data_IF_206549725793
#
_entry.id   IF_206549725793
#
_cell.length_a   1.000
_cell.length_b   1.000
_cell.length_c   1.000
_cell.angle_alpha   90.00
_cell.angle_beta   90.00
_cell.angle_gamma   90.00
#
_symmetry.space_group_name_H-M   'P 1'
#
loop_
_entity.id
_entity.type
_entity.pdbx_description
1 polymer ?
#
# COMPACT_ATOMS: atom_id res chain seq x y z
N UNK A 1 -6.17 -1.31 15.29
CA UNK A 1 -6.06 -1.61 13.87
C UNK A 1 -6.90 -1.07 12.95
N UNK A 2 -7.99 -0.05 13.02
CA UNK A 2 -8.97 0.09 12.25
C UNK A 2 -8.48 1.61 11.56
N UNK A 3 -7.90 2.46 12.14
CA UNK A 3 -7.20 3.59 12.06
C UNK A 3 -5.64 3.52 10.97
N UNK A 4 -5.29 2.11 11.25
CA UNK A 4 -4.34 1.98 10.21
C UNK A 4 -4.71 1.47 9.07
N UNK A 5 -5.79 0.56 9.04
CA UNK A 5 -5.96 0.14 8.06
C UNK A 5 -6.77 1.38 7.10
N UNK A 6 -7.67 2.11 7.38
CA UNK A 6 -8.11 3.40 7.20
C UNK A 6 -6.91 4.57 6.08
N UNK A 7 -5.85 4.77 7.07
CA UNK A 7 -4.48 4.89 6.73
C UNK A 7 -4.07 4.45 5.41
N UNK A 8 -3.52 3.01 5.74
CA UNK A 8 -3.41 2.10 4.62
C UNK A 8 -4.37 2.35 3.04
N UNK A 9 -5.31 2.15 3.13
CA UNK A 9 -6.28 2.26 1.87
C UNK A 9 -6.59 4.12 1.59
N UNK A 10 -6.16 4.78 2.48
CA UNK A 10 -5.90 6.27 1.49
C UNK A 10 -4.63 6.05 0.97
N UNK A 11 -3.75 5.50 1.69
CA UNK A 11 -2.13 5.66 0.63
C UNK A 11 -1.98 4.86 -0.61
N UNK A 12 -3.07 3.79 -0.56
CA UNK A 12 -3.10 2.93 -1.57
C UNK A 12 -3.90 3.85 -2.81
N UNK A 13 -5.41 4.57 -2.38
CA UNK A 13 -5.50 5.71 -3.56
C UNK A 13 -4.65 6.82 -3.82
N UNK A 14 -4.18 6.96 -3.19
CA UNK A 14 -2.99 7.98 -3.60
C UNK A 14 -1.93 7.49 -4.46
N UNK A 15 -1.71 6.00 -3.98
CA UNK A 15 -0.57 5.73 -4.83
C UNK A 15 -1.11 5.41 -6.25
N UNK A 16 -2.53 4.59 -6.27
CA UNK A 16 -2.67 5.00 -7.54
C UNK A 16 -3.50 6.09 -8.27
N UNK A 17 -3.57 6.94 -7.76
CA UNK A 17 -3.57 8.35 -8.10
C UNK A 17 -2.44 8.63 -8.74
N UNK A 18 -1.06 8.69 -7.93
CA UNK A 18 -0.14 8.87 -8.50
C UNK A 18 0.66 8.26 -9.52
N UNK A 19 0.26 6.56 -9.83
CA UNK A 19 0.19 6.28 -11.01
C UNK A 19 -0.59 6.91 -12.10
N UNK A 20 -1.46 7.05 -11.97
CA UNK A 20 -2.37 8.00 -13.34
C UNK A 20 -1.68 9.21 -14.04
N UNK A 21 -1.06 10.27 -13.09
CA UNK A 21 -0.18 11.45 -13.16
C UNK A 21 1.28 10.54 -13.69
N UNK A 22 1.83 9.63 -13.45
CA UNK A 22 3.03 9.53 -13.89
C UNK A 22 2.93 8.80 -15.32
N UNK A 23 1.86 7.92 -15.81
CA UNK A 23 1.60 7.66 -17.46
C UNK A 23 1.34 9.04 -18.30
N UNK A 24 1.20 10.38 -17.61
CA UNK A 24 1.49 11.53 -18.32
C UNK A 24 2.55 12.47 -18.00
N UNK A 25 3.18 12.03 -17.37
CA UNK A 25 4.83 12.73 -17.05
C UNK A 25 5.66 11.82 -17.95
N UNK A 26 6.85 12.59 -18.42
CA UNK A 26 7.80 11.89 -18.68
C UNK A 26 9.59 12.67 -18.66
N UNK A 27 10.38 11.54 -18.35
CA UNK A 27 11.42 11.98 -18.44
C UNK A 27 11.58 12.28 -16.70
N UNK A 28 12.51 13.22 -16.49
CA UNK A 28 12.61 13.68 -14.55
C UNK A 28 11.43 13.56 -13.92
N UNK A 29 10.42 14.50 -14.58
CA UNK A 29 9.27 14.73 -13.91
C UNK A 29 8.71 13.09 -13.05
N UNK A 30 8.94 12.09 -14.28
CA UNK A 30 8.24 10.76 -14.12
C UNK A 30 9.05 10.27 -13.18
N UNK A 31 10.82 10.14 -13.11
CA UNK A 31 11.62 9.61 -12.06
C UNK A 31 10.65 9.79 -11.24
N UNK A 32 10.94 11.42 -10.30
CA UNK A 32 10.41 11.61 -9.30
C UNK A 32 9.40 11.38 -8.49
N UNK A 33 8.48 10.77 -9.78
CA UNK A 33 7.04 10.36 -9.33
C UNK A 33 7.47 9.65 -9.19
N UNK A 34 8.28 8.66 -10.12
CA UNK A 34 8.15 6.67 -9.12
C UNK A 34 9.07 6.76 -7.59
N UNK A 35 9.89 7.53 -7.60
CA UNK A 35 10.48 7.70 -6.20
C UNK A 35 9.29 7.93 -5.22
N UNK A 36 8.87 8.72 -5.33
CA UNK A 36 7.53 9.00 -4.31
C UNK A 36 6.61 7.90 -4.07
N UNK A 37 6.35 7.33 -5.40
CA UNK A 37 5.36 6.24 -5.62
C UNK A 37 5.83 5.09 -4.56
N UNK A 38 7.31 4.69 -5.00
CA UNK A 38 8.23 3.78 -4.12
C UNK A 38 7.42 3.71 -2.61
N UNK A 39 8.40 5.20 -1.93
CA UNK A 39 8.51 5.51 -0.86
C UNK A 39 6.91 5.45 -0.30
N UNK A 40 6.00 5.93 -1.06
CA UNK A 40 4.38 5.83 -0.65
C UNK A 40 4.01 3.84 -0.28
N UNK A 41 4.96 3.05 -1.38
CA UNK A 41 4.54 1.41 -1.08
C UNK A 41 5.47 0.91 0.27
N UNK A 42 6.71 1.76 0.29
CA UNK A 42 7.41 1.41 1.38
C UNK A 42 6.27 1.38 2.89
N UNK A 43 5.64 3.09 2.60
CA UNK A 43 4.96 2.84 3.64
C UNK A 43 3.86 2.10 3.88
N UNK A 44 3.34 2.10 2.90
CA UNK A 44 2.30 0.75 2.89
C UNK A 44 2.44 -0.51 3.47
N UNK A 45 3.45 -0.70 3.05
CA UNK A 45 3.95 -2.34 3.07
C UNK A 45 4.55 -1.85 5.17
N UNK A 46 5.16 -1.15 4.98
CA UNK A 46 5.45 -1.11 6.90
C UNK A 46 3.99 -1.12 7.57
N UNK A 47 3.18 -0.31 7.31
CA UNK A 47 1.91 0.08 7.97
C UNK A 47 0.84 -1.99 7.60
N UNK A 48 1.42 -2.69 6.72
CA UNK A 48 0.99 -3.48 6.91
C UNK A 48 1.33 -5.06 7.53
N UNK A 49 2.92 -4.81 7.90
CA UNK A 49 3.76 -5.71 8.81
C UNK A 49 2.97 -5.13 10.55
N UNK A 50 2.60 -3.68 10.37
CA UNK A 50 2.26 -3.59 11.76
C UNK A 50 1.07 -3.69 12.23
N UNK A 51 0.00 -4.09 10.88
CA UNK A 51 -1.13 -4.67 11.15
C UNK A 51 -1.01 -5.89 11.70
N UNK A 52 -0.04 -6.46 10.89
CA UNK A 52 -0.12 -8.24 10.88
C UNK A 52 0.29 -8.31 12.34
N UNK A 53 1.10 -7.85 12.82
CA UNK A 53 1.51 -7.93 14.67
C UNK A 53 0.34 -7.07 15.15
N UNK A 54 -0.66 -6.16 15.31
CA UNK A 54 -1.83 -6.08 15.52
C UNK A 54 -3.24 -7.08 15.34
N UNK A 55 -2.69 -7.79 14.08
CA UNK A 55 -4.26 -8.96 14.20
C UNK A 55 -3.60 -10.25 15.06
N UNK A 56 -2.07 -10.33 15.43
CA UNK A 56 -1.74 -11.47 16.25
C UNK A 56 -1.96 -11.10 18.15
N UNK A 57 -2.29 -10.00 18.05
CA UNK A 57 -2.70 -9.51 19.37
C UNK A 57 -4.39 -9.44 19.68
N UNK A 58 -5.20 -9.45 18.70
CA UNK A 58 -6.46 -9.31 18.61
C UNK A 58 -7.21 -10.51 19.42
N UNK A 59 -8.27 -10.78 19.99
CA UNK A 59 -9.12 -11.60 20.36
C UNK A 59 -9.32 -12.91 19.17
N UNK A 60 -9.64 -14.30 19.10
CA UNK A 60 -9.76 -15.25 18.62
C UNK A 60 -10.89 -14.81 17.63
N UNK A 61 -11.98 -14.11 18.13
CA UNK A 61 -13.40 -13.54 17.26
C UNK A 61 -13.17 -12.26 16.49
N UNK A 62 -12.15 -11.69 16.15
CA UNK A 62 -12.02 -10.68 15.61
C UNK A 62 -10.76 -10.86 14.75
N UNK A 63 -9.56 -12.06 15.09
CA UNK A 63 -8.24 -12.19 14.69
C UNK A 63 -8.43 -12.58 13.15
N UNK A 64 -9.78 -12.99 12.90
CA UNK A 64 -10.24 -13.76 11.43
C UNK A 64 -10.23 -12.75 10.32
N UNK A 65 -11.08 -11.71 11.10
CA UNK A 65 -11.63 -10.79 9.96
C UNK A 65 -9.96 -9.50 9.98
N UNK A 66 -9.93 -9.68 10.94
CA UNK A 66 -8.26 -8.58 10.96
C UNK A 66 -7.37 -9.16 10.23
N UNK A 67 -7.09 -10.37 9.87
CA UNK A 67 -6.09 -11.53 8.78
C UNK A 67 -6.44 -11.13 7.47
N UNK A 68 -8.01 -11.38 7.28
CA UNK A 68 -8.52 -10.98 5.83
C UNK A 68 -8.52 -9.43 5.24
N UNK A 69 -8.72 -8.59 6.20
CA UNK A 69 -7.76 -6.87 6.16
C UNK A 69 -6.37 -6.65 5.74
N UNK A 70 -5.56 -7.69 6.74
CA UNK A 70 -4.22 -7.52 6.13
C UNK A 70 -3.57 -7.92 5.19
N UNK A 71 -4.18 -9.10 4.68
CA UNK A 71 -4.03 -10.17 3.51
C UNK A 71 -4.65 -9.31 2.24
N UNK A 72 -5.62 -8.41 2.07
CA UNK A 72 -6.03 -7.76 1.37
C UNK A 72 -5.28 -6.57 0.99
N UNK A 73 -4.74 -6.35 2.42
CA UNK A 73 -3.87 -4.71 1.90
C UNK A 73 -2.76 -5.53 1.24
N UNK A 74 -1.78 -6.32 1.69
CA UNK A 74 -0.92 -7.01 0.99
C UNK A 74 -0.54 -7.69 -0.07
N UNK A 75 -1.88 -7.61 -0.65
CA UNK A 75 -2.38 -8.07 -1.37
C UNK A 75 -2.14 -6.61 -3.17
N UNK A 76 -2.61 -5.88 -2.67
CA UNK A 76 -3.01 -4.67 -3.00
C UNK A 76 -1.71 -3.80 -3.07
N UNK A 77 -0.82 -4.27 -2.05
CA UNK A 77 0.72 -3.39 -2.12
C UNK A 77 1.46 -4.32 -3.25
N UNK A 78 1.19 -5.75 -3.41
CA UNK A 78 2.07 -6.13 -4.25
C UNK A 78 1.83 -5.79 -5.82
N UNK A 79 0.10 -6.02 -5.95
CA UNK A 79 0.00 -5.38 -7.66
C UNK A 79 0.75 -4.02 -7.74
N UNK A 80 0.42 -3.05 -6.34
CA UNK A 80 1.23 -1.68 -6.90
C UNK A 80 2.61 -1.47 -7.36
N UNK A 81 3.21 -2.06 -6.48
CA UNK A 81 4.40 -2.74 -6.78
C UNK A 81 5.10 -3.37 -8.12
N UNK A 82 4.14 -4.44 -8.70
CA UNK A 82 4.05 -5.19 -9.78
C UNK A 82 4.05 -3.73 -11.05
N UNK A 83 3.08 -3.34 -10.73
CA UNK A 83 2.94 -2.02 -11.47
C UNK A 83 3.72 -0.61 -11.54
N UNK A 84 4.57 -0.48 -10.67
CA UNK A 84 5.82 0.28 -10.95
C UNK A 84 7.09 -0.09 -11.43
N UNK A 85 6.84 -1.83 -11.48
CA UNK A 85 8.69 -2.44 -11.97
C UNK A 85 8.25 -2.48 -13.59
N UNK A 86 6.52 -2.76 -14.10
CA UNK A 86 6.17 -2.75 -15.44
C UNK A 86 6.21 -1.60 -16.03
N UNK A 87 5.80 -0.53 -14.76
CA UNK A 87 6.05 1.07 -15.99
C UNK A 87 7.52 1.31 -15.84
N UNK A 88 8.81 0.87 -15.64
CA UNK A 88 9.65 1.23 -16.03
C UNK A 88 10.05 0.77 -17.30
#
# INVERSE_FOLDING_TARGET
METLYHQTNGLIQETQSGFGRLERLSGKEAEAMEAEIQARIDQITSNCERLDILVHKEPPSRRQNAKLRADQLRYDCQHLQVRLVNSR
#
